data_IF_353951773763
#
_entry.id   IF_353951773763
#
_cell.length_a   1.000
_cell.length_b   1.000
_cell.length_c   1.000
_cell.angle_alpha   90.00
_cell.angle_beta   90.00
_cell.angle_gamma   90.00
#
_symmetry.space_group_name_H-M   'P 1'
#
loop_
_entity.id
_entity.type
_entity.pdbx_description
1 polymer ?
#
# COMPACT_ATOMS: atom_id res chain seq x y z
N UNK A 1 -18.46 -6.76 0.47
CA UNK A 1 -18.81 -7.12 -1.05
C UNK A 1 -18.24 -6.82 -2.37
N UNK A 2 -16.34 -6.15 -2.12
CA UNK A 2 -15.32 -6.39 -2.95
C UNK A 2 -14.80 -7.78 -3.00
N UNK A 3 -14.75 -8.33 -1.93
CA UNK A 3 -14.59 -9.96 -1.99
C UNK A 3 -15.13 -10.85 -2.50
N UNK A 4 -16.52 -10.63 -2.96
CA UNK A 4 -17.17 -11.57 -2.86
C UNK A 4 -17.35 -11.32 -4.68
N UNK A 5 -17.29 -10.31 -5.11
CA UNK A 5 -17.16 -10.47 -6.91
C UNK A 5 -15.57 -10.85 -6.87
N UNK A 6 -14.60 -10.75 -6.24
CA UNK A 6 -13.51 -11.63 -6.68
C UNK A 6 -13.87 -12.67 -6.72
N UNK A 7 -14.52 -13.46 -5.89
CA UNK A 7 -14.64 -14.91 -6.08
C UNK A 7 -15.44 -15.24 -7.41
N UNK A 8 -16.64 -14.52 -7.62
CA UNK A 8 -17.31 -14.58 -8.67
C UNK A 8 -16.45 -14.68 -10.06
N UNK A 9 -15.63 -13.38 -10.15
CA UNK A 9 -15.14 -12.83 -11.15
C UNK A 9 -13.72 -13.27 -11.69
N UNK A 10 -13.10 -13.92 -10.50
CA UNK A 10 -11.76 -14.03 -10.65
C UNK A 10 -11.17 -12.93 -10.38
N UNK A 11 -9.68 -13.25 -9.46
CA UNK A 11 -8.73 -12.38 -8.91
C UNK A 11 -8.36 -11.20 -10.18
N UNK A 12 -7.83 -11.96 -11.25
CA UNK A 12 -7.09 -11.23 -12.69
C UNK A 12 -8.07 -10.22 -13.18
N UNK A 13 -9.84 -10.70 -13.18
CA UNK A 13 -10.27 -9.56 -13.49
C UNK A 13 -10.84 -8.56 -12.92
N UNK A 14 -11.09 -8.85 -11.32
CA UNK A 14 -11.16 -8.05 -10.11
C UNK A 14 -10.59 -7.48 -9.93
N UNK A 15 -8.67 -7.37 -9.85
CA UNK A 15 -8.12 -6.42 -9.67
C UNK A 15 -7.61 -5.34 -10.83
N UNK A 16 -7.71 -6.01 -12.06
CA UNK A 16 -7.41 -5.43 -13.21
C UNK A 16 -8.72 -3.91 -13.11
N UNK A 17 -10.11 -4.47 -13.03
CA UNK A 17 -10.56 -2.94 -12.78
C UNK A 17 -11.14 -2.74 -11.65
N UNK A 18 -10.04 -2.87 -10.50
CA UNK A 18 -9.91 -1.83 -9.76
C UNK A 18 -9.12 -1.24 -10.26
N UNK A 19 -8.14 -1.72 -10.35
CA UNK A 19 -6.79 -0.48 -11.06
C UNK A 19 -7.17 0.36 -11.75
N UNK A 20 -7.81 -0.04 -13.20
CA UNK A 20 -8.08 0.78 -14.57
C UNK A 20 -8.76 1.76 -13.70
N UNK A 21 -10.07 1.36 -12.60
CA UNK A 21 -11.40 2.31 -12.40
C UNK A 21 -10.43 3.36 -11.82
N UNK A 22 -9.59 3.03 -10.46
CA UNK A 22 -8.83 4.18 -9.88
C UNK A 22 -8.17 4.61 -10.69
N UNK A 23 -7.25 4.05 -11.62
CA UNK A 23 -6.20 5.21 -12.71
C UNK A 23 -7.30 6.05 -13.15
N UNK A 24 -8.30 5.61 -13.47
CA UNK A 24 -8.59 6.63 -14.53
C UNK A 24 -10.05 7.76 -13.47
N UNK A 25 -10.38 7.62 -12.76
CA UNK A 25 -10.85 8.75 -11.89
C UNK A 25 -9.49 9.77 -10.82
N UNK A 26 -8.40 8.56 -10.98
CA UNK A 26 -7.24 9.35 -10.34
C UNK A 26 -6.87 10.74 -11.71
N UNK A 27 -6.51 9.92 -13.28
CA UNK A 27 -6.23 11.01 -14.00
C UNK A 27 -7.48 12.00 -13.92
N UNK A 28 -9.08 11.71 -13.72
CA UNK A 28 -9.82 12.82 -14.34
C UNK A 28 -9.81 14.01 -13.00
N UNK A 29 -8.89 13.78 -12.12
CA UNK A 29 -8.74 14.73 -11.12
C UNK A 29 -7.80 15.78 -12.02
N UNK A 30 -7.65 16.19 -12.89
CA UNK A 30 -6.78 17.26 -13.64
C UNK A 30 -8.13 17.99 -14.38
N UNK A 31 -9.11 17.82 -14.04
CA UNK A 31 -10.60 18.48 -13.86
C UNK A 31 -11.10 19.42 -12.62
N UNK A 32 -10.41 19.05 -12.09
CA UNK A 32 -10.75 19.49 -10.49
C UNK A 32 -11.37 20.76 -10.33
N UNK A 33 -11.52 21.90 -11.14
CA UNK A 33 -11.84 23.05 -10.96
C UNK A 33 -12.16 24.17 -10.07
N UNK A 34 -12.61 23.19 -8.72
CA UNK A 34 -13.87 23.51 -8.04
C UNK A 34 -12.91 22.65 -6.89
N UNK A 35 -13.13 23.31 -5.57
CA UNK A 35 -13.71 22.16 -4.18
C UNK A 35 -14.79 20.75 -4.02
N UNK A 36 -16.00 21.02 -4.88
CA UNK A 36 -16.82 20.25 -4.99
C UNK A 36 -16.30 19.00 -5.77
N UNK A 37 -16.19 19.09 -6.86
CA UNK A 37 -15.54 18.74 -8.04
C UNK A 37 -14.42 17.61 -7.16
N UNK A 38 -13.33 18.47 -6.87
CA UNK A 38 -12.34 17.49 -5.98
C UNK A 38 -12.80 16.61 -5.07
N UNK A 39 -13.81 17.29 -4.43
CA UNK A 39 -14.08 16.14 -3.45
C UNK A 39 -14.95 14.80 -3.49
N UNK A 40 -15.85 14.90 -4.52
CA UNK A 40 -16.62 14.13 -5.49
C UNK A 40 -15.43 12.95 -5.98
N UNK A 41 -15.00 13.69 -6.76
CA UNK A 41 -13.44 12.52 -7.60
C UNK A 41 -13.18 11.94 -6.67
N UNK A 42 -12.24 12.41 -5.08
CA UNK A 42 -11.86 12.11 -4.26
C UNK A 42 -12.78 10.89 -3.40
N UNK A 43 -13.52 11.05 -3.39
CA UNK A 43 -14.90 10.34 -2.55
C UNK A 43 -15.35 8.72 -3.88
N UNK A 44 -14.96 9.31 -4.98
CA UNK A 44 -15.06 8.28 -6.26
C UNK A 44 -13.97 7.13 -5.86
N UNK A 45 -12.48 7.91 -5.87
CA UNK A 45 -11.27 7.29 -5.52
C UNK A 45 -11.36 6.47 -4.71
N UNK A 46 -11.59 6.61 -3.58
CA UNK A 46 -11.67 5.83 -2.40
C UNK A 46 -13.05 4.87 -2.51
N UNK A 47 -13.84 4.64 -3.07
CA UNK A 47 -14.40 3.68 -3.47
C UNK A 47 -14.13 3.27 -4.43
N UNK A 48 -13.36 3.44 -5.29
CA UNK A 48 -12.95 2.67 -6.62
C UNK A 48 -11.58 1.70 -6.04
N UNK A 49 -10.83 2.29 -5.13
CA UNK A 49 -10.00 1.73 -4.38
C UNK A 49 -10.12 0.95 -3.14
N UNK A 50 -11.24 0.58 -2.78
CA UNK A 50 -11.55 0.01 -1.24
C UNK A 50 -11.48 -1.42 -1.47
N UNK A 51 -11.78 -2.00 -2.48
CA UNK A 51 -11.53 -3.15 -2.60
C UNK A 51 -10.00 -3.82 -2.89
N UNK A 52 -9.42 -3.23 -3.17
CA UNK A 52 -8.03 -3.50 -3.52
C UNK A 52 -7.24 -4.27 -2.51
N UNK A 53 -6.47 -3.81 -1.54
CA UNK A 53 -5.89 -4.13 -0.32
C UNK A 53 -6.79 -6.02 -0.03
N UNK A 54 -7.72 -5.90 0.59
CA UNK A 54 -8.47 -6.96 1.36
C UNK A 54 -8.69 -7.53 -0.30
N UNK A 55 -8.77 -7.68 -1.60
CA UNK A 55 -8.26 -8.22 -2.70
C UNK A 55 -6.78 -9.12 -2.72
N UNK A 56 -6.21 -8.32 -2.61
CA UNK A 56 -4.71 -8.74 -2.65
C UNK A 56 -4.80 -9.86 -1.45
N UNK A 57 -4.93 -9.76 -0.13
CA UNK A 57 -4.74 -10.75 0.45
C UNK A 57 -5.60 -12.11 0.28
N UNK A 58 -6.95 -11.94 -0.06
CA UNK A 58 -7.63 -12.88 -0.26
C UNK A 58 -7.29 -13.55 -1.88
N UNK A 59 -6.43 -13.22 -2.47
CA UNK A 59 -6.04 -13.45 -3.68
C UNK A 59 -4.49 -14.34 -3.14
N UNK A 60 -3.86 -13.83 -2.55
CA UNK A 60 -2.56 -14.38 -1.54
C UNK A 60 -3.32 -16.08 -0.99
N UNK A 61 -4.16 -16.25 -0.40
CA UNK A 61 -4.95 -17.45 0.33
C UNK A 61 -4.99 -18.19 -0.83
N UNK A 62 -5.12 -17.93 -2.52
CA UNK A 62 -5.23 -18.76 -3.48
C UNK A 62 -4.26 -19.12 -3.58
N UNK A 63 -2.93 -18.62 -3.15
CA UNK A 63 -1.31 -19.15 -3.90
C UNK A 63 -0.56 -19.46 -2.55
N UNK A 64 -0.88 -19.32 -1.39
CA UNK A 64 0.04 -19.84 -0.52
C UNK A 64 -0.55 -20.20 0.82
N UNK A 65 -0.19 -21.24 0.98
CA UNK A 65 -0.56 -21.82 2.59
C UNK A 65 -0.38 -21.06 3.53
N UNK A 66 -1.03 -20.99 4.28
CA UNK A 66 -0.95 -20.38 5.72
C UNK A 66 0.62 -20.13 6.62
N UNK A 67 1.50 -21.36 6.31
CA UNK A 67 2.63 -21.17 6.67
C UNK A 67 3.25 -20.60 5.55
N UNK A 68 3.21 -19.91 4.55
CA UNK A 68 4.30 -18.76 3.46
C UNK A 68 3.56 -17.74 3.54
N UNK A 69 1.96 -17.77 3.52
CA UNK A 69 1.54 -16.49 3.52
C UNK A 69 1.99 -15.02 4.12
N UNK A 70 2.19 -15.27 5.34
CA UNK A 70 3.15 -14.19 6.17
C UNK A 70 4.12 -13.53 5.26
N UNK A 71 4.85 -14.09 4.77
CA UNK A 71 6.05 -14.19 4.22
C UNK A 71 5.76 -13.36 2.96
N UNK A 72 4.48 -13.74 2.39
CA UNK A 72 4.32 -13.33 0.49
C UNK A 72 3.48 -12.08 0.97
N UNK A 73 2.73 -11.62 2.21
CA UNK A 73 2.50 -10.45 2.38
C UNK A 73 3.13 -9.77 2.84
N UNK A 74 4.31 -9.59 3.46
CA UNK A 74 5.71 -8.93 4.21
C UNK A 74 5.96 -8.50 2.65
N UNK A 75 6.45 -9.26 1.76
CA UNK A 75 7.03 -8.89 0.41
C UNK A 75 5.78 -8.03 -0.22
N UNK A 76 4.50 -8.00 -0.35
CA UNK A 76 3.74 -7.27 -0.76
C UNK A 76 4.01 -5.81 0.24
N UNK A 77 4.18 -5.78 1.29
CA UNK A 77 3.96 -4.40 2.01
C UNK A 77 5.19 -3.76 1.87
N UNK A 78 6.37 -4.49 1.59
CA UNK A 78 7.71 -3.69 0.87
C UNK A 78 7.16 -2.53 -0.76
N UNK A 79 6.17 -2.85 -1.00
CA UNK A 79 5.56 -1.69 -2.26
C UNK A 79 5.36 -0.41 -1.82
N UNK A 80 4.86 -0.85 -0.61
CA UNK A 80 4.58 0.71 -0.43
C UNK A 80 5.52 1.42 -0.22
N UNK A 81 6.92 1.66 1.15
CA UNK A 81 7.90 2.37 0.88
C UNK A 81 9.11 2.35 -0.36
N UNK A 82 8.67 1.44 -0.73
CA UNK A 82 9.50 1.49 -2.51
C UNK A 82 8.73 2.52 -3.42
N UNK A 83 7.40 2.28 -3.14
CA UNK A 83 6.08 3.26 -4.44
C UNK A 83 6.54 5.05 -3.83
N UNK A 84 6.91 4.47 -1.93
CA UNK A 84 7.08 6.09 -2.02
C UNK A 84 8.56 6.43 -1.81
N UNK A 85 9.61 6.18 -2.26
CA UNK A 85 11.48 6.29 -3.06
C UNK A 85 10.78 6.52 -4.80
N UNK A 86 9.98 6.10 -5.27
CA UNK A 86 10.12 6.48 -6.37
C UNK A 86 8.95 7.47 -6.43
N UNK A 87 7.85 7.39 -6.41
CA UNK A 87 6.67 8.25 -6.17
C UNK A 87 7.25 9.30 -5.95
N UNK A 88 8.12 10.17 -4.88
CA UNK A 88 8.12 11.31 -4.50
C UNK A 88 9.05 12.12 -5.78
N UNK A 89 9.97 11.15 -5.93
CA UNK A 89 11.20 12.02 -7.12
C UNK A 89 9.84 12.20 -8.45
N UNK A 90 9.91 11.30 -8.82
CA UNK A 90 8.76 11.21 -10.14
C UNK A 90 7.71 12.33 -9.87
N UNK A 91 6.70 12.51 -8.50
CA UNK A 91 6.12 13.44 -8.38
C UNK A 91 6.26 15.00 -8.68
N UNK A 92 7.55 14.98 -7.95
CA UNK A 92 8.24 16.50 -7.94
C UNK A 92 8.67 16.66 -9.16
N UNK A 93 9.36 15.72 -10.13
CA UNK A 93 9.65 15.98 -11.14
C UNK A 93 8.53 16.42 -12.42
N UNK A 94 7.54 15.63 -12.23
CA UNK A 94 6.05 16.61 -12.60
C UNK A 94 5.48 17.61 -12.36
N UNK A 95 5.83 18.29 -10.98
CA UNK A 95 5.57 19.06 -10.73
C UNK A 95 6.32 20.57 -11.25
N UNK A 96 7.70 20.30 -11.81
CA UNK A 96 8.46 21.35 -12.58
C UNK A 96 7.74 21.15 -14.29
N UNK A 97 6.90 20.66 -14.42
CA UNK A 97 6.41 20.80 -15.87
C UNK A 97 5.02 22.16 -15.74
N UNK A 98 5.34 23.06 -16.78
CA UNK A 98 4.55 24.42 -16.53
C UNK A 98 4.19 24.44 -17.94
N UNK A 99 3.04 24.60 -18.10
CA UNK A 99 2.09 25.29 -19.48
C UNK A 99 2.41 24.06 -20.43
N UNK A 100 3.15 22.91 -20.68
CA UNK A 100 3.20 22.25 -21.71
C UNK A 100 1.58 21.46 -21.97
N UNK A 101 1.48 21.66 -23.45
CA UNK A 101 0.25 21.40 -23.41
C UNK A 101 -0.92 22.04 -22.66
N UNK A 102 -0.96 23.04 -22.70
CA UNK A 102 -1.97 23.55 -21.85
C UNK A 102 -2.41 23.44 -20.26
N UNK A 103 -1.80 22.86 -19.55
CA UNK A 103 -1.67 21.84 -18.43
C UNK A 103 -1.22 22.70 -16.92
N UNK A 104 -2.06 22.99 -15.72
CA UNK A 104 -1.23 22.99 -15.12
C UNK A 104 0.23 21.80 -14.34
N UNK A 105 0.98 22.19 -13.37
CA UNK A 105 1.65 21.21 -13.60
C UNK A 105 0.90 20.39 -12.57
N UNK A 106 -0.01 20.52 -11.27
CA UNK A 106 -0.50 19.45 -10.70
C UNK A 106 -1.47 18.61 -11.88
N UNK A 107 -2.16 19.08 -12.84
CA UNK A 107 -2.90 18.17 -13.66
C UNK A 107 -2.03 17.05 -14.15
N UNK A 108 -0.64 17.02 -14.54
CA UNK A 108 0.45 16.47 -14.98
C UNK A 108 0.62 15.69 -14.63
N UNK A 109 0.47 15.85 -13.11
CA UNK A 109 0.88 14.65 -11.85
C UNK A 109 -0.25 13.68 -11.95
N UNK A 110 -1.41 14.02 -11.76
CA UNK A 110 -2.87 13.18 -11.87
C UNK A 110 -3.14 12.33 -13.17
N UNK A 111 -2.51 13.18 -14.31
CA UNK A 111 -2.86 12.47 -15.72
C UNK A 111 -2.10 11.27 -15.62
N UNK A 112 -1.01 11.52 -15.54
CA UNK A 112 0.72 10.48 -15.57
C UNK A 112 0.01 9.85 -14.40
N UNK A 113 0.39 9.43 -13.50
CA UNK A 113 0.23 8.89 -12.04
C UNK A 113 -1.03 7.90 -12.30
N UNK A 114 -1.97 8.62 -12.61
CA UNK A 114 -3.82 7.86 -13.03
C UNK A 114 -3.63 6.81 -13.95
N UNK A 115 -3.06 7.55 -15.42
CA UNK A 115 -2.79 6.77 -16.23
C UNK A 115 -1.81 5.41 -16.05
N UNK A 116 -0.82 5.44 -15.98
CA UNK A 116 0.52 4.58 -14.93
C UNK A 116 -0.45 3.34 -14.93
N UNK A 117 -1.09 3.60 -13.17
CA UNK A 117 -1.95 2.72 -12.55
C UNK A 117 -2.96 2.29 -13.68
N UNK A 118 -3.55 2.71 -14.30
CA UNK A 118 -4.18 1.59 -15.41
C UNK A 118 -3.79 1.07 -16.14
N UNK A 119 -2.41 1.69 -16.71
CA UNK A 119 -1.50 0.55 -17.66
C UNK A 119 -0.90 -0.45 -17.23
N UNK A 120 -0.25 -0.12 -15.85
CA UNK A 120 -0.41 -1.70 -14.97
C UNK A 120 -1.46 -2.68 -14.80
N UNK A 121 -2.68 -1.76 -14.55
CA UNK A 121 -3.45 -2.76 -14.49
C UNK A 121 -4.14 -3.97 -15.29
N UNK A 122 -4.23 -3.20 -16.80
CA UNK A 122 -4.29 -3.99 -17.95
C UNK A 122 -2.86 -4.99 -17.70
N UNK A 123 -1.76 -4.22 -17.65
CA UNK A 123 -0.74 -5.40 -18.21
C UNK A 123 -0.84 -6.76 -16.77
N UNK A 124 -1.36 -6.20 -15.34
CA UNK A 124 -1.70 -7.36 -14.47
C UNK A 124 -2.63 -8.56 -15.15
N UNK A 125 -4.02 -7.97 -15.57
CA UNK A 125 -4.66 -8.66 -16.25
C UNK A 125 -4.22 -10.22 -17.13
N UNK A 126 -3.37 -9.73 -17.97
CA UNK A 126 -1.87 -10.18 -19.14
C UNK A 126 -1.51 -11.46 -17.87
N UNK A 127 -0.96 -10.62 -17.11
CA UNK A 127 0.13 -11.46 -16.34
C UNK A 127 -0.37 -11.81 -15.00
N UNK A 128 -1.11 -11.90 -14.19
CA UNK A 128 -1.86 -12.89 -13.27
C UNK A 128 -2.67 -13.94 -13.80
N UNK A 129 -2.44 -14.99 -12.57
CA UNK A 129 -3.46 -16.24 -12.83
C UNK A 129 -4.18 -16.53 -12.07
N UNK A 130 -5.69 -16.81 -12.27
CA UNK A 130 -6.60 -16.85 -10.83
C UNK A 130 -6.30 -17.54 -9.81
N UNK A 131 -5.59 -19.10 -10.29
CA UNK A 131 -5.88 -20.48 -9.73
C UNK A 131 -4.27 -21.07 -9.91
N UNK A 132 -3.62 -22.27 -9.12
CA UNK A 132 -2.79 -22.78 -9.30
C UNK A 132 -2.55 -23.56 -10.11
N UNK A 133 -3.71 -24.39 -10.27
CA UNK A 133 -3.82 -25.00 -11.49
C UNK A 133 -4.17 -24.88 -13.15
N UNK A 134 -4.28 -23.06 -13.10
CA UNK A 134 -4.08 -22.62 -14.70
C UNK A 134 -3.05 -21.84 -14.83
N UNK A 135 -1.81 -22.16 -14.01
CA UNK A 135 -0.23 -21.69 -14.31
C UNK A 135 0.55 -22.31 -15.04
N UNK A 136 0.51 -22.04 -16.09
CA UNK A 136 1.46 -22.38 -16.88
C UNK A 136 3.08 -22.88 -16.61
N UNK A 137 3.97 -22.18 -15.89
CA UNK A 137 5.01 -22.28 -15.56
C UNK A 137 5.08 -23.47 -14.06
N UNK A 138 3.97 -24.18 -13.77
CA UNK A 138 4.21 -24.82 -12.44
C UNK A 138 3.72 -26.73 -12.99
N UNK A 139 4.44 -27.51 -12.91
CA UNK A 139 4.49 -28.89 -13.42
C UNK A 139 2.76 -29.19 -12.89
N UNK A 140 2.29 -30.61 -13.09
CA UNK A 140 1.44 -30.98 -13.04
C UNK A 140 1.24 -31.36 -11.51
N UNK A 141 2.30 -32.60 -10.98
CA UNK A 141 2.85 -32.49 -9.70
C UNK A 141 3.06 -31.50 -8.61
N UNK A 142 3.86 -30.00 -8.75
CA UNK A 142 3.68 -29.06 -8.26
C UNK A 142 2.21 -28.72 -7.63
N UNK A 143 1.23 -28.28 -9.24
CA UNK A 143 -0.18 -27.88 -9.09
C UNK A 143 -0.98 -28.88 -8.04
N UNK A 144 -1.03 -30.46 -8.17
CA UNK A 144 -1.41 -31.27 -7.07
C UNK A 144 -0.92 -31.26 -6.15
N UNK A 145 0.29 -30.64 -5.53
CA UNK A 145 0.92 -30.64 -4.20
C UNK A 145 0.51 -29.50 -3.32
N UNK A 146 0.38 -28.32 -4.16
CA UNK A 146 0.21 -27.05 -4.22
C UNK A 146 -1.73 -27.19 -3.40
N UNK A 147 -2.44 -27.67 -4.64
CA UNK A 147 -3.71 -27.82 -3.88
C UNK A 147 -4.02 -28.26 -2.94
N UNK A 148 -3.47 -29.57 -2.74
CA UNK A 148 -3.99 -30.37 -1.82
C UNK A 148 -3.71 -29.89 -0.86
N UNK A 149 -2.08 -29.41 -0.44
CA UNK A 149 -2.21 -28.52 0.86
C UNK A 149 -3.55 -27.20 0.81
N UNK A 150 -3.78 -26.68 0.42
CA UNK A 150 -5.03 -25.82 0.03
C UNK A 150 -6.39 -25.75 0.75
N UNK A 151 -6.63 -27.21 -0.31
CA UNK A 151 -7.66 -27.82 -0.07
C UNK A 151 -7.77 -28.33 1.75
N UNK A 152 -6.71 -28.83 1.81
CA UNK A 152 -6.46 -29.45 3.46
C UNK A 152 -6.52 -28.18 4.36
N UNK A 153 -6.20 -27.10 4.37
CA UNK A 153 -6.63 -25.61 5.36
C UNK A 153 -7.97 -25.09 4.98
N UNK A 154 -8.76 -25.78 3.75
CA UNK A 154 -9.71 -25.16 3.78
C UNK A 154 -10.94 -25.59 4.99
N UNK A 155 -10.63 -27.56 4.44
CA UNK A 155 -10.93 -28.20 5.38
C UNK A 155 -10.81 -28.31 6.76
N UNK A 156 -9.58 -27.64 7.52
CA UNK A 156 -9.77 -27.52 8.78
C UNK A 156 -10.23 -26.07 9.18
N UNK A 157 -10.16 -24.95 8.37
CA UNK A 157 -11.23 -23.76 8.48
C UNK A 157 -12.95 -24.30 8.70
N UNK A 158 -13.10 -24.85 7.32
CA UNK A 158 -14.57 -25.25 7.86
C UNK A 158 -14.87 -25.84 8.70
N UNK A 159 -14.08 -26.60 9.34
CA UNK A 159 -14.16 -27.57 10.53
C UNK A 159 -14.65 -26.76 11.93
N UNK A 160 -14.18 -25.46 11.95
CA UNK A 160 -14.15 -24.32 12.75
C UNK A 160 -15.24 -23.49 13.02
N UNK A 161 -16.10 -23.84 11.91
CA UNK A 161 -17.32 -23.20 11.89
C UNK A 161 -17.51 -21.79 11.46
N UNK A 162 -18.45 -21.58 11.31
CA UNK A 162 -18.71 -20.02 10.37
C UNK A 162 -18.57 -19.22 11.51
N UNK A 163 -17.33 -18.15 11.51
CA UNK A 163 -17.39 -16.97 12.33
C UNK A 163 -17.79 -16.23 11.98
N UNK A 164 -19.16 -15.84 12.14
CA UNK A 164 -20.00 -14.61 11.54
C UNK A 164 -19.69 -13.06 11.82
N UNK A 165 -19.41 -12.02 10.74
CA UNK A 165 -18.95 -10.74 10.74
C UNK A 165 -19.52 -9.82 12.20
N UNK A 166 -20.65 -10.15 12.57
CA UNK A 166 -21.04 -9.65 13.50
C UNK A 166 -20.40 -10.56 14.73
N UNK A 167 -20.39 -11.53 15.08
CA UNK A 167 -19.68 -12.34 16.04
C UNK A 167 -18.04 -11.85 16.06
N UNK A 168 -17.37 -11.73 14.86
CA UNK A 168 -15.93 -11.02 15.29
C UNK A 168 -15.63 -9.65 15.79
N UNK A 169 -16.96 -8.83 15.30
CA UNK A 169 -17.30 -7.19 15.64
C UNK A 169 -17.37 -7.60 16.93
N UNK A 170 -17.73 -8.07 17.51
CA UNK A 170 -18.14 -8.41 19.11
C UNK A 170 -16.64 -8.88 19.58
N UNK A 171 -16.32 -9.39 19.57
CA UNK A 171 -14.64 -9.88 19.33
C UNK A 171 -13.53 -8.75 20.38
N UNK A 172 -13.56 -8.90 21.53
CA UNK A 172 -12.65 -7.89 21.96
C UNK A 172 -11.34 -7.92 21.49
N UNK A 173 -10.50 -9.17 21.08
CA UNK A 173 -9.32 -9.35 20.70
C UNK A 173 -9.38 -8.61 19.16
N UNK A 174 -10.37 -8.74 18.36
CA UNK A 174 -10.68 -8.33 17.04
C UNK A 174 -10.83 -6.78 17.30
N UNK A 175 -11.40 -6.07 18.24
CA UNK A 175 -11.46 -5.11 18.58
C UNK A 175 -10.18 -3.92 19.11
N UNK A 176 -8.78 -4.54 19.67
CA UNK A 176 -7.91 -4.26 20.25
C UNK A 176 -7.00 -4.41 18.71
N UNK A 177 -7.00 -5.62 18.47
CA UNK A 177 -6.29 -5.45 16.28
C UNK A 177 -6.96 -4.53 15.26
N UNK A 178 -8.16 -3.92 15.39
CA UNK A 178 -8.57 -2.47 14.84
C UNK A 178 -8.12 -1.51 15.53
N UNK A 179 -7.86 -1.06 16.56
CA UNK A 179 -7.28 -0.14 17.40
C UNK A 179 -5.73 -0.01 16.56
N UNK A 180 -5.31 -1.00 17.52
CA UNK A 180 -3.53 -1.00 16.54
C UNK A 180 -3.88 -0.85 15.69
N UNK A 181 -4.64 -1.25 14.18
CA UNK A 181 -3.87 -1.12 13.03
C UNK A 181 -4.64 0.89 12.65
N UNK A 182 -5.48 1.07 13.37
CA UNK A 182 -6.15 2.20 12.72
C UNK A 182 -4.67 3.80 13.16
N UNK A 183 -4.44 3.08 14.62
CA UNK A 183 -3.34 3.94 15.20
C UNK A 183 -1.67 3.92 14.51
N UNK A 184 -1.67 2.77 14.20
CA UNK A 184 -0.45 2.83 12.76
C UNK A 184 -0.76 3.48 11.94
N UNK A 185 -1.90 3.64 11.46
CA UNK A 185 -2.66 3.65 9.85
C UNK A 185 -2.68 5.30 10.09
N UNK A 186 -3.16 5.70 11.08
CA UNK A 186 -3.43 7.44 11.03
C UNK A 186 -1.46 8.00 11.16
N UNK A 187 -0.72 7.39 12.00
CA UNK A 187 0.39 7.62 11.98
C UNK A 187 1.41 7.37 10.82
N UNK A 188 1.31 6.56 9.74
CA UNK A 188 1.64 6.59 8.26
C UNK A 188 1.09 7.33 7.58
N UNK A 189 -0.47 7.68 7.87
CA UNK A 189 -0.85 8.81 6.85
C UNK A 189 -0.36 10.15 6.82
N UNK A 190 -0.21 10.47 8.13
CA UNK A 190 0.34 11.75 8.73
C UNK A 190 2.01 11.92 8.62
N UNK A 191 2.73 10.77 8.28
CA UNK A 191 3.81 10.91 7.89
C UNK A 191 4.07 11.49 6.37
N UNK A 192 3.34 10.74 5.54
CA UNK A 192 2.94 10.61 4.15
C UNK A 192 2.57 11.57 3.81
N UNK A 193 1.62 12.39 4.37
CA UNK A 193 1.08 14.20 3.73
C UNK A 193 2.16 15.18 4.58
N UNK A 194 2.87 15.11 5.73
CA UNK A 194 3.38 15.89 6.46
C UNK A 194 4.75 15.97 6.12
N UNK A 195 5.26 15.03 5.85
CA UNK A 195 7.02 14.94 5.54
C UNK A 195 7.23 16.01 4.37
N UNK A 196 6.33 15.87 2.87
CA UNK A 196 6.61 17.00 2.47
C UNK A 196 6.53 17.86 1.95
N UNK A 197 5.46 18.18 2.79
CA UNK A 197 5.20 19.82 3.34
C UNK A 197 6.26 20.47 4.45
N UNK A 198 6.60 19.45 4.91
CA UNK A 198 7.30 19.95 6.41
C UNK A 198 9.30 20.09 5.21
N UNK A 199 9.64 19.33 4.77
CA UNK A 199 10.48 19.58 3.78
C UNK A 199 10.07 20.74 2.89
N UNK A 200 9.11 20.99 2.78
CA UNK A 200 9.20 22.16 1.45
C UNK A 200 9.12 23.48 2.52
N UNK A 201 8.75 23.45 3.49
CA UNK A 201 8.99 25.11 4.42
C UNK A 201 10.31 25.09 4.78
N UNK A 202 11.41 24.16 4.62
CA UNK A 202 12.61 24.68 4.73
C UNK A 202 12.90 24.82 3.53
N UNK A 203 12.68 25.02 1.96
CA UNK A 203 12.90 25.11 1.30
C UNK A 203 12.04 26.21 0.25
N UNK A 204 12.12 27.51 1.51
CA UNK A 204 11.07 28.52 0.67
C UNK A 204 9.67 28.30 0.26
N UNK A 205 9.36 27.05 0.61
CA UNK A 205 8.14 26.72 0.40
C UNK A 205 7.85 26.03 -1.32
N UNK A 206 8.92 26.23 -1.74
CA UNK A 206 9.30 25.61 -3.36
C UNK A 206 8.82 23.98 -3.56
N UNK A 207 8.03 23.69 -3.75
CA UNK A 207 7.73 22.03 -4.24
C UNK A 207 8.36 21.76 -5.86
N UNK A 208 8.72 20.46 -6.05
CA UNK A 208 9.55 19.84 -7.02
C UNK A 208 10.53 18.73 -6.64
N UNK A 209 11.10 18.60 -7.74
CA UNK A 209 12.03 16.94 -7.69
C UNK A 209 13.18 17.06 -6.21
N UNK A 210 13.82 18.24 -5.59
CA UNK A 210 14.27 18.55 -4.73
C UNK A 210 13.58 18.02 -3.77
N UNK A 211 12.48 18.44 -3.43
CA UNK A 211 11.89 17.72 -2.18
C UNK A 211 11.55 16.35 -2.63
N UNK A 212 10.88 15.94 -3.45
CA UNK A 212 10.82 14.98 -4.12
C UNK A 212 11.60 13.92 -3.40
N UNK A 213 13.00 14.45 -3.84
CA UNK A 213 14.09 13.24 -3.63
C UNK A 213 14.59 13.28 -2.49
N UNK A 214 14.20 14.50 -1.49
CA UNK A 214 14.83 14.41 0.00
C UNK A 214 13.66 13.73 0.97
N UNK A 215 12.00 14.09 0.18
CA UNK A 215 11.50 13.39 0.79
C UNK A 215 11.43 11.24 0.50
N UNK A 216 12.56 11.26 -0.15
CA UNK A 216 12.20 9.77 -0.75
C UNK A 216 13.37 8.95 0.64
N UNK A 217 14.37 9.97 1.10
CA UNK A 217 15.55 9.03 2.13
C UNK A 217 14.83 8.78 3.20
N UNK A 218 14.09 9.07 4.11
CA UNK A 218 13.39 8.22 5.13
C UNK A 218 12.66 7.25 4.55
N UNK A 219 12.27 7.50 3.58
CA UNK A 219 11.34 5.97 2.60
C UNK A 219 12.80 4.97 2.56
N UNK A 220 13.71 5.19 1.74
CA UNK A 220 15.15 4.06 1.59
C UNK A 220 15.42 3.82 2.82
N UNK A 221 15.67 4.60 3.94
CA UNK A 221 15.91 3.69 5.46
C UNK A 221 15.15 2.91 6.27
N UNK A 222 13.22 3.63 5.67
CA UNK A 222 12.47 2.65 5.94
C UNK A 222 12.69 0.86 5.26
N UNK A 223 12.74 0.99 4.15
CA UNK A 223 13.43 -0.56 3.32
C UNK A 223 14.36 -1.28 4.28
N UNK A 224 15.47 -0.29 4.72
CA UNK A 224 16.78 -1.35 4.75
C UNK A 224 15.97 -1.81 6.44
N UNK A 225 16.02 -0.76 7.11
CA UNK A 225 15.13 -0.64 8.50
C UNK A 225 14.38 -1.87 8.91
N UNK A 226 12.94 -2.06 7.32
CA UNK A 226 12.64 -3.63 7.90
C UNK A 226 12.93 -4.81 7.04
N UNK A 227 14.25 -4.51 6.46
CA UNK A 227 14.78 -5.82 6.51
C UNK A 227 15.74 -6.09 7.31
N UNK A 228 16.11 -5.35 8.09
CA UNK A 228 16.98 -5.85 9.58
C UNK A 228 16.26 -6.42 10.35
N UNK A 229 15.32 -5.53 10.84
CA UNK A 229 14.33 -5.95 12.02
C UNK A 229 13.72 -7.10 11.21
N UNK A 230 12.86 -7.52 10.42
CA UNK A 230 12.30 -8.65 9.74
C UNK A 230 12.93 -9.72 10.34
N UNK A 231 14.51 -10.01 9.85
CA UNK A 231 15.27 -11.08 9.94
C UNK A 231 15.99 -11.00 11.31
N UNK A 232 16.05 -10.24 12.29
CA UNK A 232 16.03 -9.72 13.71
C UNK A 232 14.94 -10.59 14.19
N UNK A 233 14.08 -10.44 13.69
CA UNK A 233 12.41 -10.99 14.81
C UNK A 233 12.19 -11.98 14.33
N UNK A 234 12.93 -12.92 13.33
CA UNK A 234 12.70 -14.56 12.71
C UNK A 234 13.47 -15.06 13.28
N UNK A 235 14.91 -14.24 13.62
CA UNK A 235 16.21 -15.23 14.14
C UNK A 235 15.38 -14.94 15.94
N UNK A 236 15.21 -13.94 16.16
CA UNK A 236 15.23 -13.63 18.23
C UNK A 236 13.61 -14.27 18.57
N UNK A 237 12.51 -14.68 17.69
CA UNK A 237 11.44 -14.75 17.70
C UNK A 237 10.66 -13.93 19.17
N UNK A 238 11.24 -12.81 18.76
CA UNK A 238 10.92 -11.84 19.58
C UNK A 238 10.15 -10.51 19.12
N UNK A 239 9.26 -10.89 18.60
CA UNK A 239 8.09 -10.07 17.45
C UNK A 239 7.50 -8.94 17.99
N UNK A 240 7.10 -9.60 19.31
CA UNK A 240 6.07 -8.15 20.07
C UNK A 240 7.27 -6.84 20.76
N UNK A 241 8.18 -7.43 21.11
CA UNK A 241 9.52 -6.36 21.75
C UNK A 241 10.00 -5.75 20.62
N UNK A 242 10.79 -6.33 19.52
CA UNK A 242 11.02 -5.83 18.54
C UNK A 242 9.56 -4.70 17.69
N UNK A 243 8.27 -4.30 17.92
CA UNK A 243 7.13 -4.07 17.73
C UNK A 243 7.17 -3.00 18.27
N UNK A 244 7.10 -3.06 19.43
CA UNK A 244 7.13 -2.00 20.58
C UNK A 244 8.22 -1.08 20.30
N UNK A 245 9.02 -2.01 20.43
CA UNK A 245 10.32 -0.85 20.49
C UNK A 245 10.60 0.14 18.66
N UNK A 246 10.56 -0.54 18.12
CA UNK A 246 10.09 0.40 16.60
C UNK A 246 9.13 1.38 16.62
N UNK A 247 7.74 0.99 17.07
CA UNK A 247 6.63 2.24 17.43
C UNK A 247 6.84 3.06 18.37
N UNK A 248 7.78 2.87 18.85
CA UNK A 248 8.29 3.65 20.46
C UNK A 248 9.55 4.99 19.77
N UNK A 249 10.35 4.02 18.76
CA UNK A 249 11.46 4.76 17.88
C UNK A 249 10.96 5.75 16.83
N UNK A 250 9.73 5.38 16.42
CA UNK A 250 8.95 6.11 15.06
C UNK A 250 8.47 7.36 15.85
N UNK A 251 7.38 7.29 17.17
CA UNK A 251 6.82 7.84 18.00
C UNK A 251 7.70 9.47 18.03
N UNK A 252 9.29 8.75 19.00
CA UNK A 252 10.20 9.62 18.89
C UNK A 252 11.07 10.22 18.11
N UNK A 253 10.77 9.98 16.73
CA UNK A 253 11.01 10.66 15.66
C UNK A 253 10.10 11.30 14.81
N UNK A 254 9.22 11.47 15.26
CA UNK A 254 8.00 12.06 14.79
C UNK A 254 8.24 13.69 15.80
N UNK A 255 8.27 13.38 16.94
CA UNK A 255 8.15 14.33 18.02
C UNK A 255 9.34 14.88 17.54
N UNK A 256 10.86 14.37 17.28
CA UNK A 256 11.93 15.29 17.31
C UNK A 256 12.00 16.09 15.91
N UNK A 257 11.07 14.89 14.93
CA UNK A 257 11.33 16.02 13.77
C UNK A 257 10.36 17.31 13.95
N UNK A 258 9.04 16.99 14.59
CA UNK A 258 8.50 18.69 14.99
C UNK A 258 8.85 19.70 15.40
N UNK A 259 10.47 19.26 16.48
CA UNK A 259 11.31 20.61 17.24
C UNK A 259 12.61 20.77 16.23
N UNK A 260 12.47 20.12 15.35
CA UNK A 260 13.91 20.52 14.26
C UNK A 260 13.88 22.12 14.29
N UNK A 261 14.83 22.54 13.84
CA UNK A 261 15.09 23.76 13.48
C UNK A 261 15.66 23.77 12.05
N UNK A 262 16.26 22.96 12.10
CA UNK A 262 16.66 22.63 10.39
C UNK A 262 16.60 21.79 9.59
N UNK A 263 16.74 21.73 8.02
CA UNK A 263 16.33 20.10 7.09
C UNK A 263 17.04 18.99 7.95
N UNK A 264 18.67 19.07 8.14
CA UNK A 264 19.18 18.34 8.89
C UNK A 264 18.75 17.18 9.45
N UNK A 265 18.04 17.93 10.29
CA UNK A 265 17.86 17.36 11.94
C UNK A 265 16.51 16.77 11.64
N UNK A 266 15.19 17.27 10.80
CA UNK A 266 14.25 16.63 10.28
C UNK A 266 14.43 15.65 9.71
N UNK A 267 15.24 15.52 8.65
CA UNK A 267 15.38 14.40 7.91
C UNK A 267 15.64 12.69 8.43
N UNK A 268 16.89 13.15 9.17
CA UNK A 268 17.26 12.08 10.17
C UNK A 268 16.33 12.20 11.20
N UNK A 269 15.61 12.86 11.78
CA UNK A 269 14.51 12.50 12.69
C UNK A 269 13.29 11.70 12.20
N UNK A 270 13.43 11.34 11.25
CA UNK A 270 12.18 10.49 9.92
C UNK A 270 13.13 9.47 9.53
N UNK A 271 14.15 9.59 9.98
CA UNK A 271 14.91 8.04 9.32
C UNK A 271 15.08 6.96 10.55
#
# INVERSE_FOLDING_TARGET
PSNLMLHRLGARVWLCRIMVTWGLVSAAMMFADDAMTFYVLRFLLGVAEAGFFPGIILYLTYWFPQRSRAQALGLFYFGLPLALVLGGPLSGWLLEFHGIFGLANWQWLFVTEGLLASLVGIAAYFYLVDRPRDAGWLSDEQKRALEGELAEEDTRKQARGPHGFLSALRSGQVLKFCLVYFTIQMSVYGVVFYLPTRIASFLDGQVGLSVGLITAIPWVCALVVTRLVTRQADRSRQHRQLAVAMLGMAAAGIAASALAGNLGLAVIAFC
#
